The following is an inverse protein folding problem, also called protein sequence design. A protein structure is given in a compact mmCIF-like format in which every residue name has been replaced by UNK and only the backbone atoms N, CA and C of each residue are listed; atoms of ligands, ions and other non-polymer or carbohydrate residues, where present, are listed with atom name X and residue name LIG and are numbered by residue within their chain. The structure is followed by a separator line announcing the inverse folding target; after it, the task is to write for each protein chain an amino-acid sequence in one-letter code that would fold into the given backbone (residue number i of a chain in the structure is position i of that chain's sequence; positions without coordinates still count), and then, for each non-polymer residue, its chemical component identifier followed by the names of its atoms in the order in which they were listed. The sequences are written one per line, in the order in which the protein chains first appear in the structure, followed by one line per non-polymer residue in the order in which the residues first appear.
data_IF_804545456106
#
_entry.id   IF_804545456106
#
_cell.length_a   1.000
_cell.length_b   1.000
_cell.length_c   1.000
_cell.angle_alpha   90.00
_cell.angle_beta   90.00
_cell.angle_gamma   90.00
#
_symmetry.space_group_name_H-M   'P 1'
#
loop_
_entity.id
_entity.type
_entity.pdbx_description
1 polymer ?
#
# COMPACT_ATOMS: atom_id res chain seq x y z
N UNK A 1 0.53 -30.60 -3.08
CA UNK A 1 0.31 -31.68 -3.46
C UNK A 1 -1.67 -31.65 -2.82
N UNK A 2 -1.96 -31.46 -1.59
CA UNK A 2 -2.97 -30.86 -0.97
C UNK A 2 -3.52 -30.51 -1.44
N UNK A 3 -3.15 -29.10 -1.80
CA UNK A 3 -3.67 -27.44 -1.85
C UNK A 3 -4.43 -27.75 -3.64
N UNK A 4 -3.27 -28.67 -4.43
CA UNK A 4 -3.82 -28.74 -6.11
C UNK A 4 -5.09 -29.52 -5.54
N UNK A 5 -5.57 -30.88 -5.41
CA UNK A 5 -6.19 -31.42 -5.22
C UNK A 5 -7.48 -30.86 -4.32
N UNK A 6 -7.94 -29.86 -3.24
CA UNK A 6 -8.39 -29.17 -2.93
C UNK A 6 -9.49 -28.66 -4.09
N UNK A 7 -8.34 -28.02 -5.09
CA UNK A 7 -9.40 -27.18 -6.41
C UNK A 7 -9.34 -27.99 -7.37
N UNK A 8 -9.92 -29.38 -6.93
CA UNK A 8 -9.36 -30.16 -7.87
C UNK A 8 -8.72 -30.59 -9.26
N UNK A 9 -7.70 -30.13 -8.71
CA UNK A 9 -6.32 -29.64 -9.94
C UNK A 9 -5.69 -31.44 -9.89
N UNK A 10 -4.57 -31.78 -10.93
CA UNK A 10 -3.52 -32.53 -10.40
C UNK A 10 -2.30 -31.87 -10.57
N UNK A 11 -1.65 -32.51 -10.32
CA UNK A 11 -0.04 -32.45 -10.13
C UNK A 11 0.91 -33.54 -10.31
N UNK A 12 1.61 -33.60 -11.26
CA UNK A 12 2.46 -34.87 -11.57
C UNK A 12 3.91 -34.15 -11.79
N UNK A 13 4.64 -35.26 -12.15
CA UNK A 13 5.85 -34.66 -12.60
C UNK A 13 6.48 -35.20 -14.55
N UNK A 14 6.52 -34.44 -14.99
CA UNK A 14 6.35 -35.03 -16.28
C UNK A 14 7.41 -36.31 -17.14
N UNK A 15 7.32 -37.50 -17.13
CA UNK A 15 8.41 -38.10 -17.41
C UNK A 15 9.22 -37.77 -19.00
N UNK A 16 8.60 -37.32 -19.70
CA UNK A 16 9.63 -36.36 -20.93
C UNK A 16 10.27 -35.68 -21.23
N UNK A 17 10.53 -35.13 -19.51
CA UNK A 17 11.69 -34.20 -19.68
C UNK A 17 12.73 -34.70 -19.05
N UNK A 18 14.14 -34.48 -19.89
CA UNK A 18 15.40 -35.11 -19.70
C UNK A 18 16.38 -34.02 -18.82
N UNK A 19 15.87 -32.60 -19.13
CA UNK A 19 16.80 -31.80 -18.49
C UNK A 19 16.83 -31.15 -16.83
N UNK A 20 16.36 -32.26 -15.97
CA UNK A 20 15.62 -32.06 -15.06
C UNK A 20 14.33 -32.66 -14.14
N UNK A 21 13.67 -31.99 -13.70
CA UNK A 21 12.80 -32.80 -12.86
C UNK A 21 11.44 -31.04 -13.26
N UNK A 22 10.75 -31.57 -14.17
CA UNK A 22 9.23 -30.59 -14.49
C UNK A 22 7.88 -31.52 -13.95
N UNK A 23 7.64 -29.92 -12.89
CA UNK A 23 6.41 -30.36 -12.01
C UNK A 23 5.24 -29.74 -12.89
N UNK A 24 4.26 -30.32 -13.02
CA UNK A 24 3.30 -29.78 -14.01
C UNK A 24 2.18 -29.77 -13.07
N UNK A 25 1.37 -28.67 -12.66
CA UNK A 25 0.17 -28.83 -12.07
C UNK A 25 -0.85 -28.05 -13.09
N UNK A 26 -1.95 -28.86 -13.15
CA UNK A 26 -3.29 -27.98 -13.87
C UNK A 26 -4.29 -28.27 -12.26
N UNK A 27 -4.87 -27.14 -13.04
CA UNK A 27 -6.08 -26.38 -12.12
C UNK A 27 -7.11 -26.09 -13.02
N UNK A 28 -8.53 -26.79 -12.75
CA UNK A 28 -9.50 -26.83 -13.73
C UNK A 28 -10.16 -25.02 -13.53
N UNK A 29 -10.01 -24.77 -15.05
CA UNK A 29 -10.71 -23.07 -15.28
C UNK A 29 -11.95 -22.90 -15.41
N UNK A 30 -12.36 -22.46 -14.13
CA UNK A 30 -14.16 -21.96 -14.43
C UNK A 30 -14.54 -20.94 -15.66
N UNK A 31 -14.72 -20.91 -16.36
CA UNK A 31 -15.29 -20.41 -17.51
C UNK A 31 -16.49 -19.27 -16.84
N UNK A 32 -16.32 -18.39 -16.17
CA UNK A 32 -17.24 -17.49 -16.05
C UNK A 32 -17.57 -16.65 -17.48
N UNK A 33 -18.46 -17.03 -18.03
CA UNK A 33 -19.05 -16.92 -19.42
C UNK A 33 -18.97 -14.64 -19.29
N UNK A 34 -17.95 -14.23 -19.21
CA UNK A 34 -17.71 -12.75 -20.03
C UNK A 34 -17.95 -12.46 -21.51
N UNK A 35 -18.94 -12.29 -21.77
CA UNK A 35 -19.22 -12.48 -23.73
C UNK A 35 -18.70 -10.97 -23.97
N UNK A 36 -17.39 -10.85 -24.10
CA UNK A 36 -16.75 -9.98 -24.63
C UNK A 36 -16.62 -9.92 -25.95
N UNK A 37 -17.42 -9.25 -27.18
CA UNK A 37 -17.51 -9.33 -28.27
C UNK A 37 -16.15 -8.96 -28.67
N UNK A 38 -15.20 -9.70 -29.73
CA UNK A 38 -13.96 -9.20 -30.26
C UNK A 38 -14.04 -8.69 -31.47
N UNK A 39 -14.40 -7.16 -31.20
CA UNK A 39 -13.63 -6.26 -32.11
C UNK A 39 -12.68 -5.89 -32.81
N UNK A 40 -12.20 -7.18 -33.51
CA UNK A 40 -10.72 -6.72 -34.10
C UNK A 40 -10.92 -5.45 -35.27
N UNK A 41 -10.20 -4.41 -34.96
CA UNK A 41 -9.93 -3.60 -35.60
C UNK A 41 -8.73 -3.04 -35.84
N UNK A 42 -8.11 -3.61 -36.54
CA UNK A 42 -6.30 -3.29 -37.54
C UNK A 42 -5.87 -2.43 -36.42
N UNK A 43 -4.71 -3.32 -36.12
CA UNK A 43 -3.67 -2.13 -35.24
C UNK A 43 -2.89 -1.66 -36.75
N UNK A 44 -2.57 -0.02 -36.42
CA UNK A 44 -1.56 0.48 -37.08
C UNK A 44 -0.35 0.25 -36.26
N UNK A 45 0.93 -0.47 -37.43
CA UNK A 45 2.50 -0.70 -36.85
C UNK A 45 2.78 0.90 -36.37
N UNK A 46 3.57 0.66 -35.58
CA UNK A 46 4.74 1.33 -35.20
C UNK A 46 4.02 2.39 -33.90
N UNK A 47 4.26 2.15 -32.86
CA UNK A 47 4.44 3.06 -31.72
C UNK A 47 5.63 2.87 -31.26
N UNK A 48 6.45 3.95 -31.40
CA UNK A 48 8.50 4.04 -31.43
C UNK A 48 8.30 3.86 -29.72
N UNK A 49 9.26 3.14 -29.36
CA UNK A 49 9.40 2.84 -27.94
C UNK A 49 10.08 3.70 -27.49
N UNK A 50 9.09 5.17 -26.95
CA UNK A 50 9.85 6.00 -26.40
C UNK A 50 10.04 5.33 -24.86
N UNK A 51 11.49 4.68 -25.16
CA UNK A 51 12.10 4.99 -23.41
C UNK A 51 11.77 6.73 -22.68
N UNK A 52 10.77 6.09 -22.10
CA UNK A 52 10.48 7.48 -21.02
C UNK A 52 11.30 7.02 -20.00
N UNK A 53 12.56 7.54 -19.67
CA UNK A 53 13.19 7.55 -18.73
C UNK A 53 11.93 8.77 -17.42
N UNK A 54 10.91 7.48 -17.64
CA UNK A 54 10.30 8.02 -16.25
C UNK A 54 11.29 8.96 -15.19
N UNK A 55 10.79 10.23 -14.36
CA UNK A 55 11.51 10.44 -13.26
C UNK A 55 11.28 9.56 -12.22
N UNK A 56 12.61 9.14 -11.62
CA UNK A 56 12.40 8.16 -11.05
C UNK A 56 11.36 8.20 -9.97
N UNK A 57 10.43 6.92 -9.88
CA UNK A 57 9.07 7.15 -8.97
C UNK A 57 10.07 7.05 -7.51
N UNK A 58 9.59 8.22 -6.82
CA UNK A 58 10.62 8.68 -5.85
C UNK A 58 10.49 8.06 -4.43
N UNK A 59 10.56 7.10 -4.35
CA UNK A 59 10.94 5.74 -3.72
C UNK A 59 12.18 5.92 -2.83
N UNK A 60 12.18 5.46 -1.80
CA UNK A 60 13.49 5.38 -0.98
C UNK A 60 13.73 4.37 -0.20
N UNK A 61 14.92 3.63 -0.45
CA UNK A 61 15.49 2.70 0.05
C UNK A 61 16.49 2.31 1.39
N UNK A 62 16.32 1.45 2.36
CA UNK A 62 17.44 1.56 3.47
C UNK A 62 17.85 0.31 2.87
N UNK A 63 18.82 0.09 2.13
CA UNK A 63 19.94 -1.44 2.32
C UNK A 63 20.86 -1.16 3.50
N UNK A 64 21.26 -2.78 4.47
CA UNK A 64 21.51 -2.36 5.68
C UNK A 64 22.55 -3.71 5.04
N UNK A 65 23.96 -3.62 4.99
CA UNK A 65 24.92 -4.68 4.88
C UNK A 65 26.26 -4.34 5.43
N UNK A 66 27.08 -5.10 6.21
CA UNK A 66 27.90 -5.47 6.49
C UNK A 66 29.37 -5.19 5.74
N UNK A 67 28.83 -5.87 4.49
CA UNK A 67 30.32 -6.16 3.89
C UNK A 67 29.71 -4.99 2.64
N UNK A 68 30.98 -4.04 2.31
CA UNK A 68 31.13 -2.83 1.88
C UNK A 68 30.96 -3.36 0.28
N UNK A 69 31.70 -4.40 -0.73
CA UNK A 69 31.56 -5.08 -1.82
C UNK A 69 29.87 -5.35 -2.35
N UNK A 70 29.21 -5.69 -1.37
CA UNK A 70 27.91 -6.35 -1.63
C UNK A 70 27.30 -4.95 -1.04
N UNK A 71 27.42 -3.82 -0.49
CA UNK A 71 26.27 -2.44 0.11
C UNK A 71 26.65 -1.56 -1.43
N UNK A 72 27.93 -1.90 -1.76
CA UNK A 72 28.17 -0.73 -3.27
C UNK A 72 27.54 -1.36 -4.11
N UNK A 73 27.95 -2.98 -4.33
CA UNK A 73 26.68 -3.44 -5.87
C UNK A 73 25.43 -3.33 -5.56
N UNK A 74 24.55 -3.37 -4.49
CA UNK A 74 23.32 -3.24 -4.07
C UNK A 74 22.89 -1.33 -4.92
N UNK A 75 23.90 -0.57 -3.47
CA UNK A 75 23.74 0.88 -3.81
C UNK A 75 23.32 1.13 -5.70
N UNK A 76 24.43 0.53 -6.15
CA UNK A 76 24.68 1.36 -7.78
C UNK A 76 23.39 0.79 -8.41
N UNK A 77 23.30 -0.85 -8.28
CA UNK A 77 22.24 -1.31 -9.09
C UNK A 77 20.88 -0.78 -8.85
N UNK A 78 20.43 -0.22 -7.58
CA UNK A 78 19.14 0.25 -7.32
C UNK A 78 19.01 1.40 -7.50
N UNK A 79 19.93 2.10 -7.12
CA UNK A 79 20.21 3.39 -7.16
C UNK A 79 20.37 4.25 -8.71
N UNK A 80 19.67 3.35 -9.48
CA UNK A 80 19.08 3.80 -11.03
C UNK A 80 17.60 3.83 -10.92
N UNK A 81 17.14 3.31 -9.70
CA UNK A 81 15.28 3.67 -9.53
C UNK A 81 14.97 4.19 -9.04
N UNK A 82 15.47 3.81 -7.84
CA UNK A 82 15.35 4.28 -6.28
C UNK A 82 16.38 5.51 -5.28
N UNK A 83 15.91 5.84 -4.45
CA UNK A 83 17.32 6.61 -3.51
C UNK A 83 17.50 5.66 -2.79
N UNK A 84 18.43 5.53 -2.64
CA UNK A 84 19.29 4.71 -1.67
C UNK A 84 19.94 5.31 -0.22
N UNK A 85 19.72 4.68 0.74
CA UNK A 85 20.42 5.02 1.89
C UNK A 85 20.96 3.94 2.49
N UNK A 86 22.25 3.77 3.15
CA UNK A 86 23.26 2.47 3.26
C UNK A 86 23.47 2.57 4.80
N UNK A 87 23.55 1.52 5.54
CA UNK A 87 23.85 1.40 6.77
C UNK A 87 24.73 -0.05 7.07
N UNK A 88 25.76 0.01 7.52
CA UNK A 88 26.51 -1.01 7.92
C UNK A 88 26.32 -2.06 9.23
N UNK A 89 25.42 -1.67 9.48
CA UNK A 89 24.65 -2.55 10.79
C UNK A 89 23.31 -2.11 10.85
N UNK A 90 22.70 -2.99 12.10
CA UNK A 90 21.28 -2.52 12.56
C UNK A 90 21.31 -1.15 13.47
N UNK A 91 22.62 -0.92 14.22
CA UNK A 91 22.59 0.67 15.30
C UNK A 91 22.72 1.65 13.99
N UNK A 92 23.22 1.32 13.05
CA UNK A 92 23.78 2.46 11.84
C UNK A 92 22.68 2.79 11.26
N UNK A 93 21.34 2.09 10.72
CA UNK A 93 19.92 1.66 10.60
C UNK A 93 19.24 2.31 10.80
N UNK A 94 18.68 2.27 12.75
CA UNK A 94 18.60 2.76 13.35
C UNK A 94 18.21 4.38 13.52
N UNK A 95 19.62 4.80 13.46
CA UNK A 95 19.94 6.30 13.37
C UNK A 95 19.88 6.63 12.04
N UNK A 96 19.80 6.14 10.84
CA UNK A 96 19.73 7.00 9.68
C UNK A 96 17.93 6.73 9.47
N UNK A 97 17.25 5.93 10.30
CA UNK A 97 15.54 5.86 10.38
C UNK A 97 14.98 7.28 11.36
N UNK A 98 15.95 7.64 12.29
CA UNK A 98 15.72 8.99 12.95
C UNK A 98 15.60 9.95 12.52
N UNK A 99 16.51 10.33 11.04
CA UNK A 99 16.32 11.41 10.50
C UNK A 99 15.75 11.71 8.89
N UNK A 100 16.14 10.28 8.56
CA UNK A 100 15.57 10.06 7.39
C UNK A 100 14.13 9.05 7.06
N UNK A 101 13.07 9.13 5.71
CA UNK A 101 12.19 8.39 5.87
C UNK A 101 12.65 8.00 4.48
N UNK A 102 11.90 6.29 4.72
CA UNK A 102 12.27 5.09 3.72
C UNK A 102 10.93 4.62 3.63
N UNK A 103 10.60 4.03 2.26
CA UNK A 103 9.62 3.49 1.94
C UNK A 103 10.00 2.11 1.98
N UNK A 104 11.11 1.55 2.24
CA UNK A 104 11.31 0.09 2.29
C UNK A 104 12.74 -0.25 3.07
N UNK A 105 13.06 -1.28 4.25
CA UNK A 105 13.97 -1.93 4.27
C UNK A 105 14.67 -3.54 3.40
N UNK A 106 15.89 -2.96 3.12
CA UNK A 106 16.70 -4.33 2.75
C UNK A 106 17.89 -4.38 3.56
N UNK A 107 17.63 -5.91 4.74
CA UNK A 107 18.96 -6.39 5.61
C UNK A 107 19.13 -7.67 5.53
N UNK A 108 20.81 -7.30 5.49
CA UNK A 108 21.24 -8.86 5.61
C UNK A 108 21.23 -9.23 7.07
N UNK A 109 20.70 -10.19 6.97
CA UNK A 109 20.42 -11.14 8.61
C UNK A 109 22.08 -11.21 9.27
N UNK A 110 23.09 -11.80 8.79
CA UNK A 110 24.51 -11.51 9.80
C UNK A 110 25.47 -10.37 9.40
N UNK A 111 24.96 -9.50 10.79
CA UNK A 111 25.84 -8.44 10.68
C UNK A 111 26.16 -7.98 12.23
N UNK A 112 27.27 -7.59 12.45
CA UNK A 112 27.92 -7.28 13.90
C UNK A 112 27.27 -6.05 14.16
N UNK A 113 27.37 -5.94 15.70
CA UNK A 113 26.40 -5.19 16.68
C UNK A 113 25.09 -5.23 16.88
N UNK A 114 24.11 -5.33 15.40
CA UNK A 114 23.12 -5.68 15.42
C UNK A 114 22.86 -6.31 14.00
N UNK A 115 22.08 -7.75 14.62
CA UNK A 115 21.87 -8.63 13.25
C UNK A 115 20.22 -8.17 12.70
N UNK A 116 20.33 -8.69 11.38
CA UNK A 116 18.80 -8.25 10.66
C UNK A 116 17.66 -8.43 11.45
N UNK A 117 17.87 -9.74 12.35
CA UNK A 117 16.30 -9.83 13.17
C UNK A 117 15.90 -9.03 14.19
N UNK A 118 17.28 -8.79 15.07
CA UNK A 118 17.08 -8.00 15.73
C UNK A 118 17.12 -6.09 15.81
N UNK A 119 17.16 -6.16 14.25
CA UNK A 119 16.68 -4.90 14.00
C UNK A 119 15.42 -4.90 13.41
N UNK A 120 15.13 -5.73 12.98
CA UNK A 120 13.35 -6.28 12.94
C UNK A 120 12.61 -5.71 13.75
N UNK A 121 12.93 -6.85 14.60
CA UNK A 121 12.52 -7.01 15.98
C UNK A 121 12.18 -5.40 16.48
N UNK A 122 13.03 -4.58 16.86
CA UNK A 122 13.35 -3.48 16.72
C UNK A 122 12.46 -1.74 15.78
N UNK A 123 12.11 -2.27 14.38
CA UNK A 123 11.74 -1.83 14.02
C UNK A 123 9.72 -2.35 14.09
N UNK A 124 9.84 -3.34 14.64
CA UNK A 124 8.11 -4.13 14.15
C UNK A 124 8.09 -3.37 16.12
N UNK A 125 8.15 -3.60 16.67
CA UNK A 125 8.38 -3.06 18.17
C UNK A 125 7.87 -1.36 17.83
N UNK A 126 8.20 -0.66 16.98
CA UNK A 126 8.52 0.97 17.03
C UNK A 126 7.05 1.25 16.24
N UNK A 127 6.06 1.66 17.11
CA UNK A 127 5.23 1.84 16.90
C UNK A 127 5.14 3.37 15.43
N UNK A 128 6.42 4.09 15.15
CA UNK A 128 6.44 4.78 14.17
C UNK A 128 7.40 4.22 12.59
N UNK A 129 7.64 3.08 13.31
CA UNK A 129 8.54 2.42 11.98
C UNK A 129 7.81 1.10 11.34
N UNK A 130 7.27 0.25 12.34
CA UNK A 130 6.61 -0.95 12.14
C UNK A 130 5.65 -1.52 10.95
N UNK A 131 5.00 -0.20 10.39
CA UNK A 131 4.79 -0.09 8.58
C UNK A 131 5.31 0.15 7.74
N UNK A 132 6.86 0.11 7.65
CA UNK A 132 8.11 0.39 6.72
C UNK A 132 8.07 -1.54 6.33
N UNK A 133 8.09 -1.79 4.80
CA UNK A 133 7.99 -3.12 4.38
C UNK A 133 9.59 -3.38 4.61
N UNK A 134 9.98 -4.68 4.93
CA UNK A 134 11.30 -5.40 5.96
C UNK A 134 11.52 -6.41 4.36
N UNK A 135 12.64 -6.36 4.09
CA UNK A 135 13.12 -7.53 3.16
C UNK A 135 14.17 -7.79 3.60
N UNK A 136 14.24 -9.37 4.44
CA UNK A 136 15.58 -9.90 4.88
C UNK A 136 15.96 -10.74 3.72
N UNK A 137 17.61 -10.61 3.60
CA UNK A 137 19.10 -11.21 3.13
C UNK A 137 19.52 -12.43 3.54
N UNK A 138 19.10 -13.51 3.20
CA UNK A 138 19.53 -14.81 4.31
C UNK A 138 20.63 -15.84 3.39
N UNK A 139 21.69 -16.27 4.06
CA UNK A 139 22.39 -17.54 3.35
C UNK A 139 21.72 -18.69 3.16
N UNK A 140 21.94 -19.89 2.32
CA UNK A 140 21.16 -20.74 2.23
C UNK A 140 20.92 -21.63 2.91
N UNK A 141 21.70 -21.65 4.27
CA UNK A 141 21.64 -23.01 4.84
C UNK A 141 20.48 -23.30 6.03
N UNK A 142 19.44 -21.97 6.54
CA UNK A 142 19.12 -22.39 7.41
C UNK A 142 17.51 -21.91 7.21
N UNK A 143 16.87 -23.52 7.11
CA UNK A 143 14.93 -23.29 7.41
C UNK A 143 14.79 -23.20 8.50
N UNK A 144 15.32 -23.35 9.49
CA UNK A 144 15.00 -22.67 10.87
C UNK A 144 15.18 -21.31 10.88
N UNK A 145 15.98 -20.31 10.15
CA UNK A 145 16.37 -18.97 9.95
C UNK A 145 15.25 -18.55 9.22
N UNK A 146 14.40 -19.23 8.08
CA UNK A 146 13.23 -18.80 7.35
C UNK A 146 11.52 -19.04 8.41
N UNK A 147 12.00 -20.14 9.33
CA UNK A 147 10.64 -20.46 10.42
C UNK A 147 10.86 -18.91 11.52
N UNK A 148 11.55 -19.09 12.00
CA UNK A 148 11.98 -17.88 13.17
C UNK A 148 11.65 -16.58 12.15
N UNK A 149 11.87 -16.05 10.99
CA UNK A 149 12.07 -14.84 10.31
C UNK A 149 10.37 -14.83 10.32
N UNK A 150 9.69 -15.33 9.61
CA UNK A 150 8.03 -15.34 9.39
C UNK A 150 7.52 -15.07 10.37
N UNK A 151 7.89 -15.78 11.81
CA UNK A 151 7.69 -15.52 13.10
C UNK A 151 7.81 -13.80 13.11
N UNK A 152 9.28 -13.46 12.85
CA UNK A 152 9.19 -11.95 13.53
C UNK A 152 8.94 -11.00 12.36
N UNK A 153 7.72 -11.31 11.48
CA UNK A 153 7.41 -10.26 10.62
C UNK A 153 7.98 -9.25 9.62
N UNK A 154 9.13 -10.11 8.94
CA UNK A 154 9.83 -9.72 7.86
C UNK A 154 8.42 -10.31 6.78
N UNK A 155 8.76 -8.78 5.59
CA UNK A 155 7.01 -8.77 4.53
C UNK A 155 8.11 -10.03 3.44
N UNK A 156 9.29 -10.31 3.00
CA UNK A 156 9.80 -11.16 2.12
C UNK A 156 11.36 -11.32 2.92
N UNK A 157 11.70 -12.69 2.05
CA UNK A 157 12.96 -13.18 2.29
C UNK A 157 13.64 -13.44 0.50
N UNK A 158 14.98 -12.99 0.81
CA UNK A 158 15.55 -13.53 -0.29
C UNK A 158 16.93 -14.07 -0.22
N UNK A 159 16.84 -15.33 -0.59
CA UNK A 159 18.36 -16.34 -0.21
C UNK A 159 19.69 -15.80 -1.19
N UNK A 160 20.73 -15.63 -0.43
CA UNK A 160 21.98 -15.49 -1.22
C UNK A 160 22.20 -16.80 -1.77
N UNK A 161 22.65 -17.07 -3.04
CA UNK A 161 22.88 -16.14 -3.89
C UNK A 161 21.62 -15.88 -5.06
N UNK A 162 21.10 -14.39 -5.23
CA UNK A 162 20.12 -13.82 -5.54
C UNK A 162 20.72 -13.18 -6.59
N UNK A 163 19.40 -13.11 -7.77
CA UNK A 163 19.65 -12.23 -9.04
C UNK A 163 19.26 -10.86 -8.91
N UNK A 164 19.64 -9.85 -9.57
CA UNK A 164 18.82 -8.29 -9.19
C UNK A 164 17.71 -8.24 -9.60
N UNK A 165 17.11 -9.36 -10.85
CA UNK A 165 15.91 -9.30 -10.99
C UNK A 165 14.90 -9.42 -10.37
N UNK A 166 15.48 -10.70 -9.55
CA UNK A 166 13.59 -11.43 -8.28
C UNK A 166 13.94 -10.16 -7.43
N UNK A 167 15.59 -9.71 -6.97
CA UNK A 167 15.13 -8.67 -5.55
C UNK A 167 14.28 -7.31 -6.38
N UNK A 168 14.57 -6.92 -7.47
CA UNK A 168 13.48 -5.90 -8.01
C UNK A 168 12.47 -6.05 -7.85
N UNK A 169 12.27 -7.29 -8.66
CA UNK A 169 10.47 -7.96 -8.56
C UNK A 169 9.89 -7.66 -7.20
N UNK A 170 10.92 -8.15 -6.14
CA UNK A 170 10.17 -8.29 -4.88
C UNK A 170 10.08 -7.01 -4.35
N UNK A 171 10.97 -5.91 -4.22
CA UNK A 171 10.58 -4.65 -3.92
C UNK A 171 9.57 -3.73 -4.63
N UNK A 172 9.31 -4.26 -5.96
CA UNK A 172 8.33 -3.91 -6.71
C UNK A 172 6.49 -3.99 -5.96
N UNK A 173 6.61 -5.26 -5.88
CA UNK A 173 5.46 -6.06 -5.45
C UNK A 173 5.34 -5.52 -3.79
N UNK A 174 6.49 -5.22 -3.22
CA UNK A 174 5.99 -4.75 -1.99
C UNK A 174 5.21 -3.46 -2.09
N UNK A 175 5.93 -2.96 -2.97
CA UNK A 175 5.35 -0.70 -2.65
C UNK A 175 4.84 -0.78 -3.40
N UNK A 176 4.36 -1.76 -4.52
CA UNK A 176 2.56 -1.78 -5.17
C UNK A 176 1.61 -2.08 -4.12
N UNK A 177 2.29 -2.73 -3.65
CA UNK A 177 1.29 -3.48 -2.58
C UNK A 177 0.47 -2.20 -1.38
N UNK A 178 1.68 -1.87 -1.05
CA UNK A 178 1.49 -0.50 -0.48
C UNK A 178 0.85 0.32 -1.02
N UNK A 179 0.99 0.50 -2.84
CA UNK A 179 0.24 1.61 -3.34
C UNK A 179 -1.10 1.29 -3.42
N UNK A 180 -1.76 -0.08 -3.54
CA UNK A 180 -2.92 -0.15 -3.70
C UNK A 180 -3.52 -0.13 -2.33
N UNK A 181 -3.09 -0.14 -0.97
CA UNK A 181 -3.65 0.36 -0.18
C UNK A 181 -4.27 1.65 0.19
N UNK A 182 -2.76 2.53 -0.28
CA UNK A 182 -2.94 4.18 -0.46
C UNK A 182 -4.96 4.15 -1.39
N UNK A 183 -4.74 3.34 -2.62
CA UNK A 183 -5.74 3.85 -3.35
C UNK A 183 -7.07 3.32 -2.69
N UNK A 184 -7.24 2.55 -1.85
CA UNK A 184 -8.14 1.93 -1.69
C UNK A 184 -8.53 2.44 -0.35
N UNK A 185 -7.73 3.47 0.27
CA UNK A 185 -7.88 4.63 1.45
C UNK A 185 -8.87 6.12 0.65
N UNK A 186 -8.29 6.25 -0.90
CA UNK A 186 -8.61 7.12 -1.27
C UNK A 186 -10.27 7.05 -2.14
N UNK A 187 -10.84 5.82 -2.54
CA UNK A 187 -11.29 5.10 -3.25
C UNK A 187 -12.91 4.74 -2.42
N UNK A 188 -12.98 3.89 -1.67
CA UNK A 188 -13.89 3.24 -0.36
C UNK A 188 -14.44 4.20 -0.24
N UNK A 189 -15.82 4.43 -0.03
CA UNK A 189 -16.41 5.96 0.85
C UNK A 189 -16.63 5.31 2.36
N UNK A 190 -16.77 4.08 2.37
CA UNK A 190 -16.85 4.37 4.59
C UNK A 190 -14.86 3.57 4.82
N UNK A 191 -15.00 4.18 6.32
CA UNK A 191 -14.02 4.17 7.08
C UNK A 191 -13.31 2.45 7.30
N UNK A 192 -14.00 1.45 6.70
CA UNK A 192 -13.72 0.36 7.16
C UNK A 192 -11.81 -0.19 6.56
N UNK A 193 -10.93 -0.18 7.31
CA UNK A 193 -9.61 -0.76 6.69
C UNK A 193 -9.97 -2.32 6.27
N UNK A 194 -9.13 -2.72 5.37
CA UNK A 194 -9.04 -4.30 5.21
C UNK A 194 -8.06 -4.52 6.09
N UNK A 195 -8.93 -4.74 7.39
CA UNK A 195 -7.37 -5.26 8.13
C UNK A 195 -6.61 -6.87 7.60
N UNK A 196 -6.66 -7.02 6.54
CA UNK A 196 -6.06 -8.29 5.89
C UNK A 196 -4.86 -7.56 5.39
N UNK A 197 -4.87 -5.81 5.25
CA UNK A 197 -3.70 -5.76 4.45
C UNK A 197 -2.95 -4.56 5.26
N UNK A 198 -3.26 -4.63 6.57
CA UNK A 198 -2.64 -3.94 7.16
C UNK A 198 -2.37 -4.38 8.72
N UNK A 199 -1.03 -4.21 9.45
CA UNK A 199 -0.99 -4.66 10.45
C UNK A 199 -1.86 -3.82 11.66
N UNK A 200 -2.25 -4.43 13.02
CA UNK A 200 -3.20 -4.15 13.78
C UNK A 200 -2.98 -2.61 14.16
N UNK A 201 -1.79 -2.81 14.74
CA UNK A 201 -0.99 -1.20 15.89
C UNK A 201 -0.97 0.06 14.74
N UNK A 202 -1.18 -0.06 13.15
CA UNK A 202 -1.70 0.73 12.25
C UNK A 202 -2.80 1.19 12.27
N UNK A 203 -3.73 0.00 11.98
CA UNK A 203 -5.53 0.36 11.83
C UNK A 203 -5.78 0.41 13.04
N UNK A 204 -5.56 0.71 14.57
CA UNK A 204 -5.65 1.40 15.85
C UNK A 204 -4.93 2.45 15.74
N UNK A 205 -3.75 3.05 15.12
CA UNK A 205 -3.45 3.98 15.64
C UNK A 205 -3.86 5.08 13.96
N UNK A 206 -4.39 4.51 13.00
CA UNK A 206 -5.07 5.58 11.76
C UNK A 206 -6.67 5.69 12.45
N UNK A 207 -7.21 4.72 13.11
CA UNK A 207 -7.96 5.03 13.80
C UNK A 207 -8.25 6.14 14.92
N UNK A 208 -7.27 5.81 16.05
CA UNK A 208 -7.07 7.24 16.62
C UNK A 208 -7.27 8.66 16.03
N UNK A 209 -6.30 8.74 15.08
CA UNK A 209 -5.88 9.88 14.12
C UNK A 209 -7.74 10.42 13.61
N UNK A 210 -8.34 9.52 12.83
CA UNK A 210 -9.93 9.93 12.32
C UNK A 210 -10.82 10.28 13.81
N UNK A 211 -10.89 9.60 14.91
CA UNK A 211 -11.23 9.80 16.34
C UNK A 211 -10.96 11.33 16.39
N UNK A 212 -9.60 11.72 16.21
CA UNK A 212 -9.18 12.71 16.60
C UNK A 212 -9.29 14.06 15.44
N UNK A 213 -10.03 13.84 14.24
CA UNK A 213 -10.08 14.62 13.52
C UNK A 213 -11.69 15.04 13.26
N UNK A 214 -12.54 13.91 13.56
CA UNK A 214 -13.94 14.04 13.26
C UNK A 214 -14.22 14.50 14.70
N UNK A 215 -14.09 14.27 15.70
CA UNK A 215 -14.23 15.35 16.90
C UNK A 215 -14.09 16.96 16.91
N UNK A 216 -12.57 17.21 16.12
CA UNK A 216 -12.37 18.11 16.16
C UNK A 216 -13.01 18.82 14.35
N UNK A 217 -13.58 18.65 13.78
CA UNK A 217 -14.24 19.38 12.85
C UNK A 217 -14.44 20.53 12.34
N UNK A 218 -15.29 21.22 13.65
CA UNK A 218 -15.87 22.48 13.57
C UNK A 218 -14.68 23.65 14.73
N UNK A 219 -13.53 22.68 14.97
CA UNK A 219 -12.85 23.64 15.66
C UNK A 219 -11.53 24.61 14.66
N UNK A 220 -12.07 25.75 14.63
CA UNK A 220 -11.08 26.34 13.10
C UNK A 220 -9.90 26.65 14.23
N UNK A 221 -9.14 26.47 15.43
CA UNK A 221 -7.76 26.27 15.69
C UNK A 221 -7.15 24.93 15.57
N UNK A 222 -8.34 23.87 15.32
CA UNK A 222 -7.11 22.49 14.98
C UNK A 222 -6.26 22.23 13.91
N UNK A 223 -4.97 22.31 14.54
CA UNK A 223 -3.93 22.32 13.25
C UNK A 223 -3.13 20.61 13.45
N UNK A 224 -2.75 20.66 12.54
CA UNK A 224 -1.94 19.31 12.38
C UNK A 224 -0.48 19.39 13.83
N UNK A 225 -0.09 20.45 14.30
CA UNK A 225 0.34 20.93 15.38
C UNK A 225 -0.69 19.89 16.72
N UNK A 226 -1.34 20.36 16.77
CA UNK A 226 -2.30 19.80 18.08
C UNK A 226 -2.71 18.63 18.19
N UNK A 227 -2.51 17.96 16.52
CA UNK A 227 -2.93 16.62 16.54
C UNK A 227 -2.29 15.70 16.56
N UNK A 228 -0.87 16.44 16.18
CA UNK A 228 0.12 15.75 16.94
C UNK A 228 0.74 16.17 18.65
N UNK A 229 0.44 16.66 19.21
CA UNK A 229 0.25 16.98 20.34
C UNK A 229 -0.87 15.87 21.09
N UNK A 230 -1.97 15.76 20.52
CA UNK A 230 -3.33 14.84 20.69
C UNK A 230 -2.42 13.40 21.15
N UNK A 231 -1.81 12.84 19.55
CA UNK A 231 -0.89 11.60 19.67
C UNK A 231 0.00 11.27 20.54
N UNK A 232 0.43 12.29 21.13
CA UNK A 232 1.92 12.45 21.86
C UNK A 232 3.01 12.75 20.56
N UNK A 233 3.29 12.90 19.99
CA UNK A 233 4.28 12.87 18.80
C UNK A 233 5.09 14.11 18.32
N UNK A 234 6.17 13.50 17.54
CA UNK A 234 6.15 15.60 17.14
C UNK A 234 5.50 15.05 16.09
N UNK A 235 5.75 16.86 15.46
CA UNK A 235 4.89 16.88 13.96
C UNK A 235 5.39 16.16 12.77
N UNK A 236 6.85 16.44 13.05
CA UNK A 236 7.23 15.64 11.97
C UNK A 236 7.40 13.86 11.67
N UNK A 237 7.25 13.32 13.21
CA UNK A 237 6.83 11.63 13.04
C UNK A 237 5.68 11.43 13.14
N UNK A 238 4.36 12.52 12.94
CA UNK A 238 3.27 12.46 12.66
C UNK A 238 2.88 12.81 11.06
N UNK A 239 3.70 13.57 10.34
CA UNK A 239 3.92 13.43 9.36
C UNK A 239 4.07 12.41 8.39
N UNK A 240 5.36 11.97 8.36
CA UNK A 240 6.16 10.57 8.19
C UNK A 240 5.35 9.69 7.95
N UNK A 241 4.89 9.45 9.55
CA UNK A 241 3.81 7.87 9.12
C UNK A 241 2.52 8.19 8.84
N UNK A 242 2.09 8.83 9.11
CA UNK A 242 0.83 9.62 8.11
C UNK A 242 0.38 8.93 6.49
N UNK A 243 2.05 10.26 5.77
CA UNK A 243 2.36 9.65 4.76
C UNK A 243 2.59 8.00 4.36
N UNK A 244 3.67 7.76 5.35
CA UNK A 244 3.90 6.46 5.26
C UNK A 244 2.95 5.46 5.51
N UNK A 245 1.65 5.39 5.17
CA UNK A 245 0.95 4.61 5.77
C UNK A 245 -0.18 4.78 5.02
N UNK A 246 -0.43 6.16 4.22
CA UNK A 246 -1.95 6.51 3.59
C UNK A 246 -1.26 7.04 2.26
N UNK A 247 0.13 7.35 1.97
CA UNK A 247 0.47 8.34 0.90
C UNK A 247 0.38 9.57 0.68
N UNK A 248 -0.68 10.47 1.60
CA UNK A 248 -0.82 11.76 2.11
C UNK A 248 -0.27 12.64 3.20
N UNK A 249 -0.15 13.67 2.76
CA UNK A 249 0.06 14.67 3.76
C UNK A 249 -1.42 14.83 4.69
N UNK A 250 -0.98 15.43 5.77
CA UNK A 250 -1.80 15.19 6.69
C UNK A 250 -2.76 16.10 6.52
N UNK A 251 -2.88 17.27 6.08
CA UNK A 251 -3.82 18.33 5.51
C UNK A 251 -4.97 17.89 4.31
N UNK A 252 -4.29 16.96 3.25
CA UNK A 252 -5.27 15.85 2.26
C UNK A 252 -6.12 14.88 2.95
N UNK A 253 -5.04 14.38 4.31
CA UNK A 253 -5.95 13.18 4.89
C UNK A 253 -6.82 13.93 5.82
N UNK A 254 -6.84 14.62 6.49
CA UNK A 254 -7.75 15.55 7.38
C UNK A 254 -9.06 15.79 5.86
N UNK A 255 -8.68 16.72 4.99
CA UNK A 255 -9.64 16.74 4.17
C UNK A 255 -10.45 15.29 3.35
N UNK A 256 -9.57 14.66 3.24
CA UNK A 256 -10.40 13.00 3.14
C UNK A 256 -11.30 12.53 3.72
N UNK A 257 -10.87 12.59 5.31
CA UNK A 257 -11.43 12.49 6.07
C UNK A 257 -13.14 13.28 6.64
N UNK A 258 -12.99 14.29 6.51
CA UNK A 258 -14.07 15.29 6.10
C UNK A 258 -14.89 15.23 4.82
N UNK A 259 -14.56 15.35 3.85
CA UNK A 259 -14.91 14.63 2.56
C UNK A 259 -15.89 13.12 2.93
N UNK A 260 -15.19 12.18 3.40
CA UNK A 260 -15.92 11.12 3.80
C UNK A 260 -16.77 10.87 4.85
N UNK A 261 -17.09 11.29 5.48
CA UNK A 261 -17.97 11.74 6.94
C UNK A 261 -19.17 12.52 5.96
N UNK A 262 -19.00 13.29 5.39
CA UNK A 262 -19.63 14.01 4.45
C UNK A 262 -20.42 13.37 3.40
N UNK A 263 -20.04 12.46 2.70
CA UNK A 263 -20.48 11.28 2.05
C UNK A 263 -21.73 10.08 2.83
N UNK A 264 -21.08 9.92 3.96
CA UNK A 264 -21.95 8.93 4.96
C UNK A 264 -23.08 9.98 5.47
N UNK A 265 -22.78 11.68 5.80
CA UNK A 265 -24.39 12.39 5.98
C UNK A 265 -25.63 12.80 5.24
N UNK A 266 -24.77 12.75 4.03
CA UNK A 266 -25.67 13.06 2.83
C UNK A 266 -26.25 11.56 2.45
N UNK A 267 -25.96 10.41 3.02
CA UNK A 267 -26.72 9.70 2.64
C UNK A 267 -27.69 9.27 3.64
N UNK A 268 -27.29 9.51 4.56
CA UNK A 268 -28.35 9.35 5.91
C UNK A 268 -29.59 10.38 5.47
N UNK A 269 -29.55 11.31 4.63
CA UNK A 269 -30.45 12.11 4.15
C UNK A 269 -30.76 13.30 5.11
N UNK A 270 -30.37 13.22 6.62
CA UNK A 270 -30.94 13.97 7.41
C UNK A 270 -30.90 15.74 7.54
N UNK A 271 -29.72 15.74 6.89
CA UNK A 271 -29.21 17.09 6.78
C UNK A 271 -29.13 17.62 5.49
N UNK A 272 -29.11 19.21 5.43
CA UNK A 272 -28.62 19.46 3.98
C UNK A 272 -27.76 19.71 3.40
N UNK A 273 -26.97 19.98 2.00
CA UNK A 273 -25.68 19.58 1.85
C UNK A 273 -25.18 21.04 2.33
N UNK A 274 -25.85 21.95 2.72
CA UNK A 274 -25.02 23.18 3.09
C UNK A 274 -24.85 22.97 4.37
N UNK A 275 -25.61 22.49 5.41
CA UNK A 275 -25.54 21.75 6.35
C UNK A 275 -24.20 21.13 6.70
N UNK A 276 -24.32 19.90 5.78
CA UNK A 276 -22.98 18.97 6.19
C UNK A 276 -21.81 19.47 5.60
N UNK A 277 -21.54 20.51 4.86
CA UNK A 277 -20.62 21.24 4.52
C UNK A 277 -19.71 21.78 6.03
N UNK A 278 -20.99 22.26 6.73
CA UNK A 278 -20.59 22.93 7.64
C UNK A 278 -20.02 22.02 9.18
N UNK A 279 -21.28 21.10 8.87
CA UNK A 279 -20.66 20.12 10.04
C UNK A 279 -19.39 19.46 10.16
N UNK A 280 -19.04 18.79 8.72
CA UNK A 280 -17.60 18.31 8.26
C UNK A 280 -16.75 19.82 8.79
N UNK A 281 -16.54 20.83 8.75
CA UNK A 281 -15.87 21.83 8.92
C UNK A 281 -15.44 22.28 8.03
N UNK A 282 -16.35 22.61 6.97
CA UNK A 282 -16.22 23.32 5.84
C UNK A 282 -16.46 24.55 6.12
N UNK A 283 -15.84 25.98 5.60
CA UNK A 283 -16.20 27.59 5.81
C UNK A 283 -16.86 27.36 4.34
N UNK A 284 -16.75 27.13 3.53
CA UNK A 284 -17.04 27.24 1.61
C UNK A 284 -17.66 26.76 0.99
N UNK A 285 -19.02 26.38 1.05
CA UNK A 285 -19.95 25.48 0.00
C UNK A 285 -19.34 25.15 -1.29
N UNK A 286 -19.18 26.61 -1.95
CA UNK A 286 -18.12 26.07 -3.28
C UNK A 286 -17.17 25.56 -3.50
N UNK A 287 -16.43 25.58 -1.84
CA UNK A 287 -14.96 25.05 -2.28
C UNK A 287 -15.03 23.70 -1.70
N UNK A 288 -16.45 23.44 -0.75
CA UNK A 288 -16.64 22.19 -0.14
C UNK A 288 -17.11 21.12 -1.72
N UNK A 289 -17.98 21.68 -2.46
CA UNK A 289 -18.28 21.02 -3.48
C UNK A 289 -17.97 20.57 -4.77
N UNK A 290 -16.78 21.42 -4.98
CA UNK A 290 -15.24 21.11 -5.71
C UNK A 290 -14.32 20.25 -5.26
N UNK A 291 -14.68 19.88 -3.48
CA UNK A 291 -13.38 19.15 -3.21
C UNK A 291 -14.46 17.61 -3.36
N UNK A 292 -15.48 17.61 -3.10
CA UNK A 292 -15.99 16.58 -2.74
C UNK A 292 -16.32 15.42 -4.73
N UNK A 293 -16.51 16.66 -5.47
CA UNK A 293 -16.89 16.56 -6.77
C UNK A 293 -15.26 15.55 -6.70
N UNK A 294 -13.78 16.92 -7.30
CA UNK A 294 -12.89 15.87 -7.31
C UNK A 294 -12.42 14.44 -6.28
N UNK A 295 -13.38 14.06 -5.11
CA UNK A 295 -12.92 13.18 -4.62
C UNK A 295 -14.21 11.98 -4.72
N UNK A 296 -15.18 12.13 -4.93
CA UNK A 296 -16.03 10.97 -5.37
C UNK A 296 -16.65 11.27 -6.83
N UNK A 297 -15.97 11.95 -7.84
CA UNK A 297 -16.73 11.75 -9.32
C UNK A 297 -18.06 12.61 -9.29
N UNK A 298 -18.52 12.72 -8.59
CA UNK A 298 -19.89 13.77 -8.70
C UNK A 298 -19.95 15.12 -7.99
N UNK A 299 -20.95 15.52 -8.25
CA UNK A 299 -21.86 16.89 -7.41
C UNK A 299 -22.24 16.02 -5.67
N UNK A 300 -22.22 16.89 -4.48
CA UNK A 300 -23.00 16.72 -3.72
C UNK A 300 -24.39 16.17 -3.83
N UNK A 301 -25.01 17.28 -4.88
CA UNK A 301 -26.52 17.26 -4.88
C UNK A 301 -27.05 16.24 -5.77
N UNK A 302 -25.98 15.73 -6.84
CA UNK A 302 -26.39 14.24 -7.26
C UNK A 302 -25.72 13.13 -6.47
N UNK A 303 -25.34 13.30 -5.68
CA UNK A 303 -24.05 11.93 -4.38
C UNK A 303 -25.46 11.52 -4.12
N UNK A 304 -26.51 12.72 -3.36
CA UNK A 304 -28.19 12.21 -2.40
C UNK A 304 -28.91 11.72 -3.39
N UNK A 305 -28.89 11.92 -4.19
CA UNK A 305 -29.63 11.05 -5.92
C UNK A 305 -29.65 10.08 -6.15
N UNK A 306 -28.29 9.77 -6.04
CA UNK A 306 -27.77 8.56 -6.68
C UNK A 306 -27.84 7.23 -5.99
N UNK A 307 -28.30 7.27 -4.52
CA UNK A 307 -28.86 6.39 -3.29
C UNK A 307 -29.54 5.55 -4.21
N UNK A 308 -30.55 6.45 -5.30
CA UNK A 308 -31.26 4.84 -5.96
C UNK A 308 -30.71 4.50 -6.97
N UNK A 309 -29.69 4.52 -7.54
CA UNK A 309 -29.02 4.29 -8.75
C UNK A 309 -28.64 2.82 -9.51
N UNK A 310 -28.65 1.81 -8.14
CA UNK A 310 -28.43 0.56 -7.79
C UNK A 310 -29.34 -0.29 -8.29
N UNK A 311 -30.33 0.32 -8.70
CA UNK A 311 -32.01 -0.67 -8.62
C UNK A 311 -32.39 -0.35 -10.08
N UNK A 312 -32.02 0.34 -11.26
CA UNK A 312 -32.49 1.03 -12.56
C UNK A 312 -31.59 0.57 -13.48
N UNK A 313 -31.33 -0.66 -13.83
CA UNK A 313 -30.59 -1.02 -15.09
C UNK A 313 -30.99 -2.64 -14.81
N UNK A 314 -32.42 -2.92 -14.90
CA UNK A 314 -33.25 -4.10 -15.17
C UNK A 314 -34.43 -3.52 -16.18
N UNK A 315 -34.55 -3.95 -17.19
CA UNK A 315 -35.82 -3.97 -18.28
C UNK A 315 -36.40 -2.56 -18.40
N UNK A 316 -36.04 -2.43 -19.81
CA UNK A 316 -37.24 -2.32 -20.76
C UNK A 316 -36.96 -2.68 -22.28
N UNK A 317 -37.45 -3.88 -22.68
CA UNK A 317 -36.74 -4.26 -23.89
C UNK A 317 -38.81 -4.46 -24.46
N UNK A 318 -38.77 -3.81 -24.48
CA UNK A 318 -40.72 -3.71 -25.23
C UNK A 318 -40.92 -3.91 -26.59
N UNK A 319 -41.12 -5.46 -26.98
CA UNK A 319 -41.47 -5.84 -28.52
C UNK A 319 -42.38 -5.55 -28.32
N UNK A 320 -42.62 -5.04 -29.29
CA UNK A 320 -44.52 -4.79 -30.07
C UNK A 320 -44.05 -5.06 -31.50
N UNK A 321 -45.25 -5.01 -32.77
CA UNK A 321 -45.83 -6.48 -32.66
C UNK A 321 -45.06 -6.29 -34.27
#
# INVERSE_FOLDING_TARGET
KLLVEKHKGKVYINPGYTEGCEVCVEIPYLEKSISVSPSITSMPDKVPASEEEGEPAGYSLLVVEDTTDMLEFLAKNLGNTYTIHTATNGKEALECLETTTVDLIISDIVMPHMDGFELLKSIRSDNMLCHIPFILLSALDSIDSKIAGLDYGADAYIEKPFSLSHMKATINNLLENRRMLFNHFTTVPNMSYDQTLMNKTDVKWLNTINEIITRNFTNEEFTIDKMAEEMAISRSNLQRKLKGLTGMPPNDYIRLIRLKTAGELLREGEYRINEVCYIVGFNNPSYFARCFQKQFGILPKDYVKGGDITHSQKGTTSISP
#
